data_IF_539714965679
#
_entry.id   IF_539714965679
#
_cell.length_a   1.000
_cell.length_b   1.000
_cell.length_c   1.000
_cell.angle_alpha   90.00
_cell.angle_beta   90.00
_cell.angle_gamma   90.00
#
_symmetry.space_group_name_H-M   'P 1'
#
loop_
_entity.id
_entity.type
_entity.pdbx_description
1 polymer ?
#
# COMPACT_ATOMS: atom_id res chain seq x y z
N UNK A 1 -11.02 20.02 -13.07
CA UNK A 1 -10.90 18.57 -11.82
C UNK A 1 -11.04 20.02 -10.38
N UNK A 2 -11.75 20.03 -9.64
CA UNK A 2 -12.26 20.86 -8.45
C UNK A 2 -11.43 19.81 -7.01
N UNK A 3 -11.07 18.32 -7.39
CA UNK A 3 -9.93 17.88 -6.23
C UNK A 3 -9.66 16.52 -6.91
N UNK A 4 -8.58 15.65 -6.19
CA UNK A 4 -8.45 14.37 -6.76
C UNK A 4 -8.22 13.17 -5.34
N UNK A 5 -8.71 12.57 -6.21
CA UNK A 5 -8.74 11.07 -5.48
C UNK A 5 -7.57 10.12 -5.81
N UNK A 6 -5.97 9.91 -5.42
CA UNK A 6 -5.44 9.19 -5.89
C UNK A 6 -5.32 7.96 -5.54
N UNK A 7 -5.09 6.83 -6.17
CA UNK A 7 -5.15 5.22 -5.97
C UNK A 7 -3.62 5.11 -6.54
N UNK A 8 -2.95 4.27 -5.30
CA UNK A 8 -1.82 3.60 -5.53
C UNK A 8 -1.41 1.94 -4.73
N UNK A 9 -1.12 1.01 -5.42
CA UNK A 9 -0.85 -0.04 -4.82
C UNK A 9 0.30 -1.22 -4.86
N UNK A 10 1.02 -0.47 -5.05
CA UNK A 10 2.78 -0.72 -5.66
C UNK A 10 4.06 -0.06 -5.30
N UNK A 11 4.79 0.33 -4.48
CA UNK A 11 6.21 0.72 -4.22
C UNK A 11 6.44 2.20 -5.11
N UNK A 12 6.17 2.29 -6.15
CA UNK A 12 6.81 3.25 -6.64
C UNK A 12 5.60 4.19 -7.59
N UNK A 13 4.32 3.80 -7.48
CA UNK A 13 3.19 4.32 -7.55
C UNK A 13 2.55 5.12 -6.20
N UNK A 14 2.61 4.30 -4.99
CA UNK A 14 2.31 5.54 -3.27
C UNK A 14 3.25 7.09 -3.90
N UNK A 15 4.54 7.09 -3.72
CA UNK A 15 5.05 8.43 -3.58
C UNK A 15 4.74 9.11 -5.23
N UNK A 16 4.95 8.45 -6.63
CA UNK A 16 4.16 9.18 -8.08
C UNK A 16 2.79 9.98 -7.60
N UNK A 17 1.93 9.11 -7.07
CA UNK A 17 0.45 9.76 -7.24
C UNK A 17 0.93 10.90 -5.50
N UNK A 18 1.05 10.40 -4.80
CA UNK A 18 1.16 12.16 -3.30
C UNK A 18 1.92 12.93 -4.28
N UNK A 19 3.43 13.29 -4.86
CA UNK A 19 3.50 14.26 -5.32
C UNK A 19 3.22 14.47 -6.55
N UNK A 20 2.15 14.12 -7.67
CA UNK A 20 0.53 14.58 -8.30
C UNK A 20 -0.10 15.93 -7.78
N UNK A 21 -0.15 15.19 -6.79
CA UNK A 21 -1.47 15.56 -5.59
C UNK A 21 -0.87 16.80 -4.89
N UNK A 22 0.31 16.63 -3.94
CA UNK A 22 0.63 18.05 -3.90
C UNK A 22 1.20 18.63 -4.79
N UNK A 23 1.70 18.57 -5.89
CA UNK A 23 2.28 19.60 -7.13
C UNK A 23 1.33 20.31 -7.71
N UNK A 24 -0.04 19.44 -7.49
CA UNK A 24 -1.37 20.13 -8.44
C UNK A 24 -1.98 20.78 -7.20
N UNK A 25 -1.83 20.81 -6.03
CA UNK A 25 -2.45 21.61 -4.65
C UNK A 25 -4.16 22.04 -4.79
N UNK A 26 -4.72 20.91 -5.27
CA UNK A 26 -5.90 20.72 -5.50
C UNK A 26 -6.97 20.01 -3.89
N UNK A 27 -8.21 20.69 -3.86
CA UNK A 27 -7.71 19.33 -2.76
C UNK A 27 -8.15 17.87 -2.71
N UNK A 28 -7.13 17.29 -2.09
CA UNK A 28 -6.77 15.55 -2.11
C UNK A 28 -6.49 15.03 -1.34
N UNK A 29 -7.26 13.55 -1.09
CA UNK A 29 -7.16 12.39 -0.71
C UNK A 29 -6.50 11.26 -1.11
N UNK A 30 -5.58 10.67 -0.50
CA UNK A 30 -4.62 9.70 -1.19
C UNK A 30 -5.68 8.12 -0.47
N UNK A 31 -5.54 6.85 -1.67
CA UNK A 31 -6.29 5.69 -0.92
C UNK A 31 -5.16 4.55 -1.72
N UNK A 32 -4.45 3.77 -0.55
CA UNK A 32 -3.81 2.47 -0.93
C UNK A 32 -4.95 1.60 -1.54
N UNK A 33 -3.89 1.17 -2.11
CA UNK A 33 -4.77 -0.12 -2.84
C UNK A 33 -4.71 -1.84 -1.96
N UNK A 34 -4.06 -1.54 -0.66
CA UNK A 34 -4.03 -2.68 -0.21
C UNK A 34 -3.01 -3.80 0.07
N UNK A 35 -2.41 -4.13 1.04
CA UNK A 35 -1.49 -5.33 0.86
C UNK A 35 -2.19 -6.76 0.26
N UNK A 36 -1.54 -7.62 -0.42
CA UNK A 36 -1.61 -8.58 -0.67
C UNK A 36 -1.98 -9.63 0.89
N UNK A 37 -2.67 -10.64 1.27
CA UNK A 37 -2.51 -11.74 2.09
C UNK A 37 -1.42 -12.51 1.74
N UNK A 38 -1.22 -13.43 3.01
CA UNK A 38 0.36 -14.26 2.81
C UNK A 38 -0.08 -15.71 1.97
N UNK A 39 0.34 -16.40 1.15
CA UNK A 39 0.22 -17.22 0.92
C UNK A 39 0.54 -18.40 1.41
N UNK A 40 0.28 -19.72 1.24
CA UNK A 40 0.60 -20.88 2.05
C UNK A 40 1.60 -22.19 1.32
N UNK A 41 2.21 -22.71 2.02
CA UNK A 41 2.78 -23.95 1.69
C UNK A 41 3.39 -24.85 2.78
N UNK A 42 2.79 -25.93 3.09
CA UNK A 42 3.11 -27.24 3.89
C UNK A 42 2.97 -27.11 4.76
N UNK A 43 1.36 -26.12 5.21
CA UNK A 43 0.91 -25.42 6.14
C UNK A 43 1.65 -24.20 6.96
N UNK A 44 2.58 -23.66 6.37
CA UNK A 44 3.34 -22.17 6.92
C UNK A 44 3.13 -21.23 5.86
N UNK A 45 2.96 -19.79 5.91
CA UNK A 45 2.48 -18.80 5.59
C UNK A 45 4.42 -18.84 4.89
N UNK A 46 3.80 -17.97 3.50
CA UNK A 46 5.21 -17.52 2.68
C UNK A 46 4.29 -16.52 1.94
N UNK A 47 5.72 -15.93 1.94
CA UNK A 47 5.74 -14.53 0.66
C UNK A 47 6.24 -14.54 -0.62
N UNK A 48 6.62 -13.31 -0.82
CA UNK A 48 7.58 -12.87 -2.37
C UNK A 48 8.94 -13.32 -1.50
N UNK A 49 9.13 -13.07 0.03
CA UNK A 49 10.39 -12.90 0.65
C UNK A 49 10.88 -13.88 0.52
N UNK A 50 10.03 -14.80 1.01
CA UNK A 50 10.31 -16.77 0.82
C UNK A 50 10.49 -17.06 -0.37
N UNK A 51 10.26 -16.38 -1.45
CA UNK A 51 10.65 -16.89 -2.88
C UNK A 51 12.12 -16.58 -2.63
N UNK A 52 12.53 -15.15 -2.88
CA UNK A 52 13.51 -15.33 -3.12
C UNK A 52 14.55 -15.82 -2.04
N UNK A 53 14.01 -16.11 -0.97
CA UNK A 53 14.98 -17.06 0.47
C UNK A 53 14.92 -18.48 -0.47
N UNK A 54 13.91 -18.79 -1.17
CA UNK A 54 13.84 -20.29 -1.52
C UNK A 54 15.06 -20.54 -2.74
N UNK A 55 15.32 -19.38 -3.57
CA UNK A 55 16.56 -19.39 -4.74
C UNK A 55 17.36 -19.61 -4.57
N UNK A 56 17.91 -19.18 -2.92
CA UNK A 56 19.34 -19.39 -2.32
C UNK A 56 19.22 -20.74 -1.85
N UNK A 57 18.49 -21.31 -1.54
CA UNK A 57 17.89 -22.32 -0.74
C UNK A 57 18.13 -23.75 -1.72
N UNK A 58 17.50 -23.27 -3.03
CA UNK A 58 17.34 -24.19 -4.20
C UNK A 58 18.91 -24.41 -4.66
N UNK A 59 19.84 -22.87 -4.92
CA UNK A 59 21.27 -22.41 -5.19
C UNK A 59 22.70 -23.63 -3.78
N UNK A 60 22.00 -24.11 -2.80
CA UNK A 60 22.76 -24.46 -1.53
C UNK A 60 22.88 -25.93 -1.57
N UNK A 61 21.78 -25.96 -2.31
CA UNK A 61 21.35 -27.89 -2.48
C UNK A 61 20.58 -28.38 -1.43
N UNK A 62 19.83 -27.17 -0.71
CA UNK A 62 18.70 -27.54 -0.08
C UNK A 62 17.32 -28.09 0.10
N UNK A 63 17.08 -27.36 -1.04
CA UNK A 63 15.73 -27.08 -1.64
C UNK A 63 15.50 -27.33 -2.99
N UNK A 64 14.68 -28.55 -3.92
CA UNK A 64 14.62 -28.53 -4.70
C UNK A 64 14.14 -27.36 -5.85
N UNK A 65 13.98 -27.31 -7.42
CA UNK A 65 13.57 -26.63 -8.38
C UNK A 65 12.10 -26.93 -8.14
N UNK A 66 11.89 -28.46 -8.34
CA UNK A 66 10.22 -28.21 -8.12
C UNK A 66 9.40 -28.00 -6.99
N UNK A 67 9.92 -28.03 -5.78
CA UNK A 67 9.61 -27.11 -4.10
C UNK A 67 10.11 -26.36 -4.31
N UNK A 68 10.38 -25.38 -4.83
CA UNK A 68 10.66 -23.81 -5.14
C UNK A 68 9.26 -24.00 -6.80
N UNK A 69 9.00 -24.24 -7.85
CA UNK A 69 7.84 -24.14 -8.84
C UNK A 69 6.48 -24.44 -7.84
N UNK A 70 6.51 -25.25 -6.71
CA UNK A 70 5.28 -25.56 -6.08
C UNK A 70 5.31 -24.41 -5.08
N UNK A 71 6.16 -24.05 -4.24
CA UNK A 71 6.13 -22.45 -3.69
C UNK A 71 5.98 -21.39 -4.66
N UNK A 72 6.46 -21.15 -5.03
CA UNK A 72 5.79 -20.12 -6.50
C UNK A 72 4.37 -19.93 -6.52
N UNK A 73 3.97 -21.40 -7.19
CA UNK A 73 2.72 -20.83 -7.62
C UNK A 73 0.98 -20.34 -6.12
N UNK A 74 2.06 -20.61 -5.30
CA UNK A 74 1.09 -20.57 -4.04
C UNK A 74 1.58 -19.09 -3.17
N UNK A 75 2.82 -18.52 -3.12
CA UNK A 75 2.96 -17.09 -2.44
C UNK A 75 2.38 -15.93 -2.47
N UNK A 76 1.42 -15.84 -3.81
CA UNK A 76 1.07 -14.80 -4.11
C UNK A 76 -0.85 -15.23 -4.09
N UNK A 77 -1.46 -15.43 -3.23
CA UNK A 77 -2.98 -15.78 -3.31
C UNK A 77 -3.83 -14.89 -4.31
N UNK A 78 -3.54 -13.78 -3.79
CA UNK A 78 -4.33 -12.88 -4.74
C UNK A 78 -3.57 -11.43 -5.27
N UNK A 79 -4.77 -10.49 -4.69
CA UNK A 79 -4.35 -9.17 -5.28
C UNK A 79 -3.80 -8.33 -4.29
N UNK A 80 -2.54 -7.51 -4.21
CA UNK A 80 -2.34 -6.67 -3.35
C UNK A 80 -1.09 -6.30 -3.48
N UNK A 81 -0.22 -5.34 -3.14
CA UNK A 81 1.39 -4.84 -2.88
C UNK A 81 2.07 -5.76 -1.71
N UNK A 82 2.85 -6.07 -1.87
CA UNK A 82 3.69 -7.01 -1.00
C UNK A 82 3.64 -6.86 0.35
N UNK A 83 3.54 -8.22 0.86
CA UNK A 83 2.71 -8.34 2.42
C UNK A 83 3.83 -8.23 3.53
N UNK A 84 4.91 -7.94 3.22
CA UNK A 84 5.29 -7.63 4.95
C UNK A 84 5.98 -5.82 4.83
N UNK A 85 6.45 -5.44 5.54
CA UNK A 85 6.72 -3.98 5.74
C UNK A 85 8.25 -3.47 4.76
N UNK A 86 7.33 -3.67 3.37
CA UNK A 86 8.66 -3.28 2.50
C UNK A 86 8.13 -1.41 2.25
N UNK A 87 8.89 -1.30 1.01
CA UNK A 87 8.35 0.12 0.70
C UNK A 87 6.86 0.58 0.30
N UNK A 88 5.88 -0.16 -0.12
CA UNK A 88 4.95 -0.21 -0.48
C UNK A 88 4.26 -0.06 1.11
N UNK A 89 3.91 -1.04 1.64
CA UNK A 89 3.40 -0.51 2.94
C UNK A 89 4.01 0.69 4.12
N UNK A 90 5.23 0.82 3.86
CA UNK A 90 6.11 1.72 4.50
C UNK A 90 5.45 2.97 3.52
N UNK A 91 5.25 3.09 2.66
CA UNK A 91 4.63 3.95 2.10
C UNK A 91 3.60 4.68 2.48
N UNK A 92 2.91 3.94 2.20
CA UNK A 92 0.92 3.75 2.83
C UNK A 92 0.88 4.22 4.38
N UNK A 93 1.75 4.04 5.15
CA UNK A 93 2.21 4.28 6.40
C UNK A 93 2.32 5.67 6.50
N UNK A 94 3.34 5.87 6.16
CA UNK A 94 4.14 7.90 5.91
C UNK A 94 2.68 8.25 5.50
N UNK A 95 2.06 7.66 4.46
CA UNK A 95 0.92 8.90 3.96
C UNK A 95 -0.13 8.56 4.80
N UNK A 96 -0.35 7.87 5.41
CA UNK A 96 -1.53 8.48 6.79
C UNK A 96 -0.58 9.49 7.94
N UNK A 97 0.74 9.21 8.03
CA UNK A 97 0.76 10.21 8.93
C UNK A 97 1.38 11.33 8.50
N UNK A 98 1.74 12.11 7.55
CA UNK A 98 1.65 13.25 6.63
C UNK A 98 0.68 13.65 6.48
N UNK A 99 -0.73 13.19 6.71
CA UNK A 99 -2.26 13.45 6.81
C UNK A 99 -2.85 13.24 5.45
N UNK A 100 -2.06 13.13 4.22
CA UNK A 100 -2.64 12.54 3.25
C UNK A 100 -3.66 11.25 2.73
N UNK A 101 -3.94 10.91 3.58
CA UNK A 101 -4.97 9.26 4.16
C UNK A 101 -5.45 9.42 4.97
N UNK A 102 -6.96 8.84 5.15
CA UNK A 102 -7.75 8.83 6.04
C UNK A 102 -6.86 7.73 7.01
N UNK A 103 -6.62 8.01 8.74
CA UNK A 103 -6.10 7.47 9.63
C UNK A 103 -6.96 5.63 9.91
N UNK A 104 -5.53 4.86 9.85
CA UNK A 104 -6.65 3.42 9.47
C UNK A 104 -6.36 2.75 7.97
N UNK A 105 -6.40 3.44 7.36
CA UNK A 105 -6.46 2.96 6.11
C UNK A 105 -5.33 2.34 5.16
N UNK A 106 -4.11 2.24 5.96
CA UNK A 106 -3.24 1.71 5.41
C UNK A 106 -2.88 0.14 5.68
N UNK A 107 -4.29 -0.27 6.63
CA UNK A 107 -4.00 -1.61 7.80
C UNK A 107 -5.14 -2.76 6.70
N UNK A 108 -6.07 -2.17 5.85
CA UNK A 108 -7.12 -3.31 5.37
C UNK A 108 -6.07 -4.32 4.31
N UNK A 109 -6.35 -5.24 4.16
CA UNK A 109 -5.68 -5.84 2.94
C UNK A 109 -6.45 -5.34 2.10
N UNK A 110 -5.59 -5.82 0.90
CA UNK A 110 -6.60 -5.60 -0.70
C UNK A 110 -7.96 -5.91 -1.19
N UNK A 111 -7.92 -7.33 -0.86
CA UNK A 111 -9.34 -7.71 -0.97
C UNK A 111 -10.26 -8.15 0.06
N UNK A 112 -9.89 -7.54 1.45
CA UNK A 112 -11.12 -7.29 2.70
C UNK A 112 -12.10 -6.19 2.00
N UNK A 113 -12.95 -6.59 2.87
CA UNK A 113 -14.46 -5.63 2.85
C UNK A 113 -14.21 -4.47 3.00
N UNK A 114 -13.78 -4.19 4.77
CA UNK A 114 -12.97 -3.03 4.69
C UNK A 114 -12.39 -2.31 3.99
N UNK A 115 -11.34 -2.59 3.29
CA UNK A 115 -10.82 -2.06 1.56
C UNK A 115 -11.91 -1.16 1.13
N UNK A 116 -13.30 -1.11 1.04
CA UNK A 116 -13.93 -0.68 0.28
C UNK A 116 -14.79 0.18 1.23
N UNK A 117 -15.03 -0.22 2.46
CA UNK A 117 -15.19 1.07 3.79
C UNK A 117 -14.21 2.07 3.38
N UNK A 118 -12.67 2.01 3.59
CA UNK A 118 -11.80 2.83 3.42
C UNK A 118 -11.77 3.86 2.39
N UNK A 119 -12.33 2.93 0.96
CA UNK A 119 -12.24 3.62 -0.32
C UNK A 119 -13.54 4.81 -0.28
N UNK A 120 -14.98 4.50 0.30
CA UNK A 120 -15.75 4.84 0.48
C UNK A 120 -15.62 6.63 1.73
N UNK A 121 -14.98 6.21 2.89
CA UNK A 121 -14.78 7.28 3.41
C UNK A 121 -13.88 8.17 2.58
N UNK A 122 -12.79 7.64 1.95
CA UNK A 122 -11.74 8.77 1.40
C UNK A 122 -12.87 9.50 0.52
N UNK A 123 -14.08 9.03 -0.17
CA UNK A 123 -14.52 9.69 -1.33
C UNK A 123 -15.67 10.79 -0.23
N UNK A 124 -16.10 10.08 0.79
CA UNK A 124 -16.42 11.53 1.81
C UNK A 124 -15.60 12.50 2.36
N UNK A 125 -14.69 12.16 2.67
CA UNK A 125 -13.18 13.54 3.31
C UNK A 125 -12.98 13.91 2.06
N UNK A 126 -13.05 13.46 0.79
CA UNK A 126 -12.58 14.60 -0.65
C UNK A 126 -13.61 15.86 -1.14
N UNK A 127 -15.02 15.16 -0.56
CA UNK A 127 -16.11 16.44 -0.41
C UNK A 127 -15.34 17.57 0.32
N UNK A 128 -15.52 16.80 1.92
CA UNK A 128 -15.43 17.75 2.72
C UNK A 128 -14.10 18.79 2.70
N UNK A 129 -12.93 18.11 2.30
CA UNK A 129 -12.04 18.97 1.20
C UNK A 129 -12.04 19.70 0.64
N UNK A 130 -12.98 19.37 -0.20
CA UNK A 130 -13.38 20.38 -1.66
C UNK A 130 -14.27 21.61 -1.05
N UNK A 131 -15.17 21.44 0.10
CA UNK A 131 -16.34 22.52 1.34
C UNK A 131 -15.06 23.56 1.47
N UNK A 132 -14.32 22.69 2.42
CA UNK A 132 -13.34 23.41 3.14
C UNK A 132 -12.26 23.95 2.55
N UNK A 133 -12.22 23.71 1.20
CA UNK A 133 -10.82 23.74 0.45
C UNK A 133 -9.27 23.79 0.94
N UNK A 134 -9.86 22.93 1.36
CA UNK A 134 -8.66 21.97 2.60
C UNK A 134 -7.44 21.23 1.45
N UNK A 135 -6.13 21.73 0.82
CA UNK A 135 -5.20 21.32 -0.06
C UNK A 135 -4.09 20.74 0.91
N UNK A 136 -3.33 19.50 0.02
CA UNK A 136 -1.88 19.28 0.57
C UNK A 136 -0.57 20.53 1.14
N UNK A 137 -0.88 21.99 0.50
CA UNK A 137 -0.28 22.49 0.85
C UNK A 137 -0.50 23.14 2.82
N UNK A 138 -1.73 23.09 3.03
CA UNK A 138 -2.75 22.87 4.00
C UNK A 138 -2.42 21.80 5.28
N UNK A 139 -1.67 20.68 4.93
CA UNK A 139 -0.98 19.57 5.72
C UNK A 139 0.22 19.47 5.94
N UNK A 140 0.38 19.12 4.63
CA UNK A 140 1.83 19.23 4.78
C UNK A 140 2.88 20.48 5.04
N UNK A 141 3.79 20.08 6.55
CA UNK A 141 4.26 21.23 6.94
C UNK A 141 5.83 19.87 7.41
N UNK A 142 6.73 21.41 7.98
CA UNK A 142 7.90 20.33 8.51
C UNK A 142 7.39 19.33 9.24
N UNK A 143 6.32 19.78 10.36
CA UNK A 143 6.26 18.60 11.24
C UNK A 143 5.62 17.46 11.22
N UNK A 144 4.80 17.78 9.99
CA UNK A 144 4.26 16.40 9.44
C UNK A 144 5.03 15.62 8.45
N UNK A 145 6.50 16.13 8.09
CA UNK A 145 7.23 15.28 7.33
C UNK A 145 8.14 14.68 8.77
N UNK A 146 8.52 15.43 9.82
CA UNK A 146 8.83 14.91 11.04
C UNK A 146 8.66 14.02 11.49
N UNK A 147 7.06 13.96 11.55
CA UNK A 147 6.34 12.90 12.19
C UNK A 147 6.37 10.95 11.47
N UNK A 148 6.71 11.11 10.28
CA UNK A 148 7.14 10.20 9.35
C UNK A 148 8.32 9.68 9.56
#
# INVERSE_FOLDING_TARGET
>A
MDALVTVAGCDKNLPGMMMAAIRTDLPSVFLYGGSIMPGEHEGREITVQSLFEGVGTVASGEMTEEELDEMERNACPGAGACGGMFTANTMSSISEVIGLAPLGAASPPAESDERYEVAHETGKIVLDAVESDRRPSDILTKESFENA
#
